data_IF_261304215879
#
_entry.id   IF_261304215879
#
_cell.length_a   1.000
_cell.length_b   1.000
_cell.length_c   1.000
_cell.angle_alpha   90.00
_cell.angle_beta   90.00
_cell.angle_gamma   90.00
#
_symmetry.space_group_name_H-M   'P 1'
#
loop_
_entity.id
_entity.type
_entity.pdbx_description
1 polymer ?
#
# COMPACT_ATOMS: atom_id res chain seq x y z
N UNK A 1 -7.87 -10.56 -9.57
CA UNK A 1 -7.04 -10.24 -8.36
C UNK A 1 -7.42 -10.27 -7.34
N UNK A 2 -7.01 -11.20 -6.39
CA UNK A 2 -7.36 -10.62 -4.59
C UNK A 2 -6.85 -9.28 -4.03
N UNK A 3 -8.07 -8.57 -3.06
CA UNK A 3 -7.73 -7.35 -3.00
C UNK A 3 -6.33 -7.40 -1.86
N UNK A 4 -5.60 -8.13 -1.77
CA UNK A 4 -4.50 -7.90 -1.16
C UNK A 4 -3.50 -8.13 -1.93
N UNK A 5 -3.63 -8.26 -3.06
CA UNK A 5 -2.58 -7.82 -4.52
C UNK A 5 -2.82 -6.51 -4.61
N UNK A 6 -4.21 -6.23 -4.72
CA UNK A 6 -4.42 -4.65 -5.51
C UNK A 6 -3.87 -3.81 -4.50
N UNK A 7 -3.90 -3.95 -3.22
CA UNK A 7 -3.59 -2.89 -2.17
C UNK A 7 -1.92 -2.99 -2.28
N UNK A 8 -1.77 -4.33 -2.48
CA UNK A 8 0.13 -4.48 -2.31
C UNK A 8 0.43 -3.60 -4.37
N UNK A 9 -0.13 -3.99 -5.15
CA UNK A 9 0.08 -3.34 -6.54
C UNK A 9 0.13 -1.80 -6.13
N UNK A 10 -0.58 -1.29 -5.21
CA UNK A 10 -1.20 0.10 -5.24
C UNK A 10 0.11 0.45 -4.65
N UNK A 11 0.36 -0.06 -3.26
CA UNK A 11 1.74 0.63 -2.27
C UNK A 11 2.74 0.11 -3.65
N UNK A 12 3.39 -0.36 -4.08
CA UNK A 12 4.36 -0.59 -4.91
C UNK A 12 4.12 0.41 -5.61
N UNK A 13 2.78 1.02 -6.66
CA UNK A 13 3.08 2.38 -7.60
C UNK A 13 3.09 3.51 -6.40
N UNK A 14 2.87 3.93 -5.57
CA UNK A 14 3.21 4.99 -4.39
C UNK A 14 4.65 5.17 -4.56
N UNK A 15 5.01 3.62 -4.37
CA UNK A 15 7.30 3.95 -3.95
C UNK A 15 7.36 4.17 -5.46
N UNK A 16 7.37 3.57 -6.44
CA UNK A 16 7.42 4.17 -7.97
C UNK A 16 7.58 5.12 -7.91
N UNK A 17 6.68 5.81 -7.90
CA UNK A 17 5.97 7.53 -8.31
C UNK A 17 6.95 8.42 -7.52
N UNK A 18 7.08 8.03 -5.95
CA UNK A 18 7.29 8.94 -5.18
C UNK A 18 9.31 9.10 -5.86
N UNK A 19 9.98 7.74 -6.34
CA UNK A 19 11.49 8.24 -7.11
C UNK A 19 12.36 7.84 -5.62
N UNK A 20 11.62 7.23 -4.39
CA UNK A 20 12.69 6.67 -3.53
C UNK A 20 13.20 5.75 -3.17
N UNK A 21 14.61 5.71 -2.86
CA UNK A 21 14.40 4.15 -2.30
C UNK A 21 14.04 3.80 -1.43
N UNK A 22 13.67 2.16 -1.38
CA UNK A 22 13.09 1.43 -0.24
C UNK A 22 12.82 1.89 1.49
N UNK A 23 14.30 2.07 1.30
CA UNK A 23 14.54 2.58 2.64
C UNK A 23 13.85 4.10 3.07
N UNK A 24 14.36 5.02 2.22
CA UNK A 24 13.42 6.52 1.82
C UNK A 24 12.10 6.64 2.71
N UNK A 25 11.35 5.92 1.50
CA UNK A 25 9.74 5.26 1.14
C UNK A 25 9.54 4.81 3.09
N UNK A 26 10.46 3.47 3.32
CA UNK A 26 9.65 2.92 4.23
C UNK A 26 9.87 3.86 5.28
N UNK A 27 11.38 4.86 6.17
CA UNK A 27 11.49 6.03 6.53
C UNK A 27 9.74 7.16 7.01
N UNK A 28 9.96 7.49 5.45
CA UNK A 28 9.21 8.34 5.35
C UNK A 28 7.58 7.79 6.16
N UNK A 29 7.56 6.88 5.47
CA UNK A 29 6.10 6.51 5.89
C UNK A 29 6.01 5.59 7.11
N UNK A 30 7.54 5.82 8.20
CA UNK A 30 7.44 5.15 9.15
C UNK A 30 6.99 3.83 9.10
N UNK A 31 7.43 3.16 8.46
CA UNK A 31 7.22 1.39 8.34
C UNK A 31 8.75 0.46 8.29
N UNK A 32 8.89 -0.54 8.58
CA UNK A 32 10.20 -0.71 8.14
C UNK A 32 9.94 -1.35 6.86
N UNK A 33 12.02 -1.10 6.25
CA UNK A 33 12.09 -1.48 5.15
C UNK A 33 11.82 -3.22 4.63
N UNK A 34 11.75 -4.25 5.66
CA UNK A 34 11.31 -5.51 5.14
C UNK A 34 8.99 -5.38 4.90
N UNK A 35 9.03 -4.67 5.39
CA UNK A 35 7.66 -4.45 5.24
C UNK A 35 7.05 -4.22 3.81
N UNK A 36 8.21 -3.31 3.17
CA UNK A 36 7.96 -2.86 1.76
C UNK A 36 8.19 -4.01 1.04
N UNK A 37 9.15 -4.56 1.50
CA UNK A 37 9.76 -5.67 0.62
C UNK A 37 9.00 -7.36 0.44
N UNK A 38 8.38 -7.05 1.93
CA UNK A 38 7.53 -8.38 1.41
C UNK A 38 6.60 -7.86 0.79
N UNK A 39 5.79 -6.50 0.53
CA UNK A 39 4.84 -6.31 -0.28
C UNK A 39 5.44 -5.89 -1.72
N UNK A 40 6.55 -5.14 -2.05
CA UNK A 40 6.73 -5.58 -3.66
C UNK A 40 7.11 -7.20 -4.16
N UNK A 41 7.60 -7.89 -2.89
CA UNK A 41 7.78 -9.46 -4.12
C UNK A 41 6.64 -9.88 -3.39
N UNK A 42 5.29 -9.26 -3.17
CA UNK A 42 3.99 -10.33 -2.95
C UNK A 42 3.60 -11.50 -1.71
N UNK A 43 4.72 -11.30 -1.20
CA UNK A 43 4.87 -12.42 0.00
C UNK A 43 3.71 -12.90 0.44
N UNK A 44 3.45 -14.28 -0.27
CA UNK A 44 2.19 -15.04 -0.01
C UNK A 44 1.58 -15.20 1.75
N UNK A 45 2.55 -15.26 2.32
CA UNK A 45 2.77 -15.32 4.25
C UNK A 45 2.68 -14.08 4.53
N UNK A 46 2.83 -12.39 4.01
CA UNK A 46 2.43 -11.72 4.76
C UNK A 46 1.65 -10.94 4.35
N UNK A 47 0.98 -10.59 5.51
CA UNK A 47 -0.58 -9.58 5.82
C UNK A 47 -0.41 -8.50 6.09
N UNK A 48 -0.66 -7.11 5.28
CA UNK A 48 -0.23 -5.95 5.81
C UNK A 48 -1.04 -5.76 6.96
N UNK A 49 -0.64 -4.82 7.87
CA UNK A 49 -1.44 -4.73 8.94
C UNK A 49 -2.18 -3.17 8.63
N UNK A 50 -3.25 -2.99 9.58
CA UNK A 50 -3.97 -1.79 9.61
C UNK A 50 -2.92 -0.68 9.95
N UNK A 51 -2.13 -0.69 10.83
CA UNK A 51 -1.21 0.28 11.23
C UNK A 51 -0.24 0.48 9.96
N UNK A 52 -0.05 -0.08 9.06
CA UNK A 52 0.83 -0.13 7.75
C UNK A 52 0.09 0.83 6.93
N UNK A 53 -1.13 0.83 6.76
CA UNK A 53 -1.72 1.31 5.91
C UNK A 53 -2.28 3.21 6.88
N UNK A 54 -2.72 3.26 7.75
CA UNK A 54 -2.72 4.06 8.76
C UNK A 54 -1.42 4.91 8.37
N UNK A 55 -0.27 4.58 8.73
CA UNK A 55 0.95 5.50 8.67
C UNK A 55 0.94 6.22 7.22
N UNK A 56 0.47 4.98 6.36
CA UNK A 56 0.73 5.77 4.76
C UNK A 56 -0.24 6.77 4.52
N UNK A 57 -1.43 6.55 5.23
CA UNK A 57 -2.46 7.65 5.14
C UNK A 57 -2.15 8.65 5.58
N UNK A 58 -1.78 8.55 7.35
CA UNK A 58 -0.97 9.95 7.60
C UNK A 58 -0.20 10.52 7.07
N UNK A 59 0.68 10.16 6.43
CA UNK A 59 1.79 11.31 6.17
C UNK A 59 1.65 11.49 4.50
N UNK A 60 0.36 10.51 3.56
CA UNK A 60 -0.33 11.38 2.49
C UNK A 60 -1.33 12.39 2.91
N UNK A 61 -1.66 12.72 4.14
CA UNK A 61 -3.20 13.54 4.11
C UNK A 61 -4.37 13.17 3.96
N UNK A 62 -4.56 11.53 3.62
CA UNK A 62 -5.51 11.05 3.20
C UNK A 62 -6.98 10.48 4.29
N UNK A 63 -7.72 10.55 4.20
CA UNK A 63 -8.48 9.17 4.81
C UNK A 63 -8.67 8.08 4.78
N UNK A 64 -8.84 6.70 5.68
CA UNK A 64 -8.16 5.31 5.45
C UNK A 64 -9.50 4.98 4.26
N UNK A 65 -10.81 5.84 4.38
CA UNK A 65 -11.51 5.04 3.59
C UNK A 65 -11.28 6.20 2.08
N UNK A 66 -10.45 6.87 1.48
CA UNK A 66 -10.13 7.53 0.36
C UNK A 66 -8.92 6.88 -0.25
N UNK A 67 -8.13 6.13 0.77
CA UNK A 67 -7.05 4.90 0.28
C UNK A 67 -7.66 3.76 -0.32
N UNK A 68 -9.02 3.14 0.46
CA UNK A 68 -9.51 2.06 -0.47
C UNK A 68 -9.91 2.64 -1.60
N UNK A 69 -10.60 3.37 -2.13
CA UNK A 69 -11.23 4.05 -3.32
C UNK A 69 -10.09 4.16 -4.14
N UNK A 70 -8.91 4.57 -3.69
CA UNK A 70 -7.92 4.86 -4.37
C UNK A 70 -7.51 3.60 -5.07
N UNK A 71 -7.10 2.39 -4.53
CA UNK A 71 -6.67 1.02 -4.93
C UNK A 71 -8.31 0.56 -5.91
N UNK A 72 -9.53 0.71 -5.33
CA UNK A 72 -10.85 0.57 -6.03
C UNK A 72 -10.85 1.15 -7.57
N UNK A 73 -10.35 2.30 -7.28
CA UNK A 73 -10.29 3.50 -8.76
C UNK A 73 -9.20 2.94 -9.97
N UNK A 74 -8.26 2.38 -9.20
CA UNK A 74 -7.10 1.96 -10.07
C UNK A 74 -7.59 0.04 -10.24
N UNK A 75 -7.78 -0.26 -9.18
CA UNK A 75 -7.93 -1.66 -9.91
C UNK A 75 -9.32 -2.20 -9.64
N UNK A 76 -10.35 -1.72 -10.67
CA UNK A 76 -12.16 -2.14 -10.41
C UNK A 76 -12.54 -3.52 -10.73
N UNK A 77 -11.87 -4.17 -10.89
CA UNK A 77 -12.05 -6.13 -10.87
C UNK A 77 -12.01 -6.09 -9.31
N UNK A 78 -11.19 -5.07 -8.65
CA UNK A 78 -11.56 -6.23 -7.09
C UNK A 78 -12.62 -5.32 -6.23
N UNK A 79 -13.55 -4.39 -6.93
CA UNK A 79 -14.38 -3.72 -6.15
C UNK A 79 -15.29 -4.25 -5.06
N UNK A 80 -15.69 -3.78 -3.95
CA UNK A 80 -16.03 -4.97 -3.19
C UNK A 80 -17.73 -4.74 -3.63
N UNK A 81 -18.53 -5.73 -4.33
CA UNK A 81 -19.71 -5.46 -4.51
C UNK A 81 -20.23 -5.06 -3.49
N UNK A 82 -21.38 -4.18 -3.12
CA UNK A 82 -22.23 -3.46 -1.55
C UNK A 82 -23.65 -4.34 -2.00
#
# INVERSE_FOLDING_TARGET
MEYKAAIYAYIEKLWKESKMSKRQFALKYNIDERTLRDILNNNSTYQISLPTIYRICEVRNIMVSEFFSAVEDEFPEVKMKK
#
